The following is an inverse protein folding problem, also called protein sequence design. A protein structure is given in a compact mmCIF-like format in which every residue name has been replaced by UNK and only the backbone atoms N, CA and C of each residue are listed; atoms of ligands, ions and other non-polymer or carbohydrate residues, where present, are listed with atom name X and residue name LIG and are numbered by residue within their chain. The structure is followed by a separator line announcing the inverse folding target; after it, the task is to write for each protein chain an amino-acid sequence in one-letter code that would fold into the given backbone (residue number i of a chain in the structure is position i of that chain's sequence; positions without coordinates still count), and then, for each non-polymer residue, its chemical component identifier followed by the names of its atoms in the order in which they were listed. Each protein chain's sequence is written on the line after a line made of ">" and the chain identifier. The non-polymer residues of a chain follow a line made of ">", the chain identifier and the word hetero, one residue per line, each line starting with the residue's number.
data_IF_531399482762
#
_entry.id   IF_531399482762
#
_cell.length_a   1.000
_cell.length_b   1.000
_cell.length_c   1.000
_cell.angle_alpha   90.00
_cell.angle_beta   90.00
_cell.angle_gamma   90.00
#
_symmetry.space_group_name_H-M   'P 1'
#
loop_
_entity.id
_entity.type
_entity.pdbx_description
1 polymer ?
#
# COMPACT_ATOMS: atom_id res chain seq x y z
N UNK A 1 24.99 7.57 17.10
CA UNK A 1 24.18 7.39 15.71
C UNK A 1 22.79 6.82 16.46
N UNK A 2 22.18 7.97 15.47
CA UNK A 2 20.45 8.53 15.95
C UNK A 2 19.82 7.40 15.85
N UNK A 3 18.95 6.59 16.47
CA UNK A 3 18.32 4.88 16.15
C UNK A 3 17.25 5.41 14.48
N UNK A 4 17.06 4.77 13.69
CA UNK A 4 16.00 4.97 12.79
C UNK A 4 14.80 4.40 13.02
N UNK A 5 13.55 4.91 12.97
CA UNK A 5 12.26 4.56 13.15
C UNK A 5 11.35 4.33 11.90
N UNK A 6 10.93 2.91 12.02
CA UNK A 6 10.26 2.62 10.98
C UNK A 6 8.55 2.37 11.12
N UNK A 7 8.11 3.13 10.24
CA UNK A 7 6.09 2.84 10.67
C UNK A 7 5.84 2.22 9.13
N UNK A 8 5.54 1.11 10.11
CA UNK A 8 5.19 -0.64 9.36
C UNK A 8 3.49 -0.06 9.26
N UNK A 9 2.86 -1.11 8.20
CA UNK A 9 1.78 -1.13 8.18
C UNK A 9 1.07 -2.34 8.43
N UNK A 10 -0.14 -2.42 9.83
CA UNK A 10 -0.51 -3.54 9.69
C UNK A 10 -1.46 -4.34 9.54
N UNK A 11 -0.71 -6.11 9.56
CA UNK A 11 -1.51 -6.86 9.17
C UNK A 11 -0.59 -7.30 8.46
N UNK A 12 -1.64 -8.43 6.59
CA UNK A 12 -0.81 -9.10 6.15
C UNK A 12 0.70 -8.48 5.91
N UNK A 13 0.63 -7.12 4.83
CA UNK A 13 1.98 -6.72 4.40
C UNK A 13 2.76 -6.79 5.42
N UNK A 14 2.52 -6.46 6.65
CA UNK A 14 3.52 -6.56 7.89
C UNK A 14 4.40 -8.03 7.75
N UNK A 15 3.79 -9.13 7.84
CA UNK A 15 4.36 -10.55 7.77
C UNK A 15 5.74 -10.15 6.45
N UNK A 16 5.09 -9.48 5.66
CA UNK A 16 6.34 -9.82 4.09
C UNK A 16 7.33 -8.96 4.36
N UNK A 17 7.12 -7.46 4.87
CA UNK A 17 7.74 -6.67 5.37
C UNK A 17 8.80 -7.23 6.54
N UNK A 18 8.37 -7.77 7.50
CA UNK A 18 9.02 -8.23 8.90
C UNK A 18 9.97 -9.14 8.18
N UNK A 19 9.70 -10.35 7.42
CA UNK A 19 10.11 -11.21 6.47
C UNK A 19 11.79 -10.78 5.52
N UNK A 20 11.18 -9.55 4.97
CA UNK A 20 11.87 -8.59 3.72
C UNK A 20 13.07 -8.23 4.73
N UNK A 21 12.97 -8.08 5.64
CA UNK A 21 13.81 -6.92 6.86
C UNK A 21 14.38 -7.98 7.54
N UNK A 22 14.27 -8.98 8.17
CA UNK A 22 15.16 -9.66 8.50
C UNK A 22 16.17 -10.93 7.35
N UNK A 23 15.78 -11.23 6.52
CA UNK A 23 16.36 -11.09 4.82
C UNK A 23 17.50 -10.02 4.70
N UNK A 24 17.54 -9.32 4.99
CA UNK A 24 18.48 -7.78 4.82
C UNK A 24 19.06 -7.89 5.73
N UNK A 25 18.99 -8.49 6.93
CA UNK A 25 19.63 -8.62 8.17
C UNK A 25 19.55 -7.35 9.25
N UNK A 26 17.80 -6.81 9.03
CA UNK A 26 17.51 -6.63 10.37
C UNK A 26 16.84 -6.79 11.06
N UNK A 27 17.77 -6.95 12.58
CA UNK A 27 16.20 -7.69 13.69
C UNK A 27 15.31 -7.17 13.83
N UNK A 28 13.91 -7.85 14.02
CA UNK A 28 12.94 -7.64 13.63
C UNK A 28 12.41 -8.63 14.89
N UNK A 29 13.01 -9.88 15.81
CA UNK A 29 13.08 -10.55 16.64
C UNK A 29 11.84 -9.89 17.69
N UNK A 30 12.44 -8.69 18.50
CA UNK A 30 11.53 -8.27 19.05
C UNK A 30 10.04 -8.41 18.51
N UNK A 31 9.75 -8.34 17.49
CA UNK A 31 8.06 -8.24 16.87
C UNK A 31 7.38 -9.30 17.09
N UNK A 32 7.98 -10.75 17.63
CA UNK A 32 7.47 -12.20 17.59
C UNK A 32 6.41 -12.36 17.69
N UNK A 33 6.78 -11.68 19.58
CA UNK A 33 5.65 -11.60 20.55
C UNK A 33 4.63 -10.40 20.72
N UNK A 34 3.92 -9.96 19.85
CA UNK A 34 3.54 -8.72 19.77
C UNK A 34 2.76 -8.33 21.07
N UNK A 35 1.73 -9.42 21.60
CA UNK A 35 0.61 -8.58 22.03
C UNK A 35 -0.21 -7.89 21.54
N UNK A 36 -0.73 -6.57 22.80
CA UNK A 36 -1.01 -5.17 22.80
C UNK A 36 -0.13 -3.80 22.57
N UNK A 37 1.32 -4.47 22.02
CA UNK A 37 2.85 -3.38 21.54
C UNK A 37 2.02 -2.88 20.16
N UNK A 38 2.75 -1.64 20.25
CA UNK A 38 2.79 -1.00 18.81
C UNK A 38 3.97 -0.62 18.60
N UNK A 39 4.84 -0.34 19.68
CA UNK A 39 6.41 0.14 19.71
C UNK A 39 7.37 -1.08 19.94
N UNK A 40 8.47 -1.28 18.94
CA UNK A 40 9.58 -2.53 19.02
C UNK A 40 10.81 -1.76 18.96
N UNK A 41 11.80 -2.26 19.70
CA UNK A 41 12.90 -1.88 19.42
C UNK A 41 14.19 -3.50 19.07
N UNK A 42 14.69 -2.98 17.91
CA UNK A 42 15.88 -3.86 18.08
C UNK A 42 16.81 -3.91 18.82
N UNK A 43 17.05 -5.40 19.24
CA UNK A 43 18.07 -5.50 19.99
C UNK A 43 19.56 -5.36 20.04
N UNK A 44 20.03 -5.80 18.83
CA UNK A 44 21.33 -5.40 17.85
C UNK A 44 21.32 -4.53 16.85
N UNK A 45 20.38 -3.74 16.78
CA UNK A 45 20.47 -1.82 15.95
C UNK A 45 19.77 -1.11 16.36
N UNK A 46 20.41 -0.04 16.20
CA UNK A 46 19.85 1.49 16.68
C UNK A 46 18.22 1.51 15.56
N UNK A 47 17.49 0.63 15.59
CA UNK A 47 16.20 0.79 15.01
C UNK A 47 15.19 0.37 16.08
N UNK A 48 13.76 1.16 15.51
CA UNK A 48 12.36 1.02 16.29
C UNK A 48 11.78 0.97 15.45
N UNK A 49 10.26 -0.16 15.19
CA UNK A 49 9.44 -0.48 14.95
C UNK A 49 8.08 0.22 15.36
N UNK A 50 7.14 1.19 14.51
CA UNK A 50 6.19 1.74 14.92
C UNK A 50 4.82 0.80 14.09
N UNK A 51 3.51 -0.02 14.36
CA UNK A 51 2.67 -0.03 13.61
C UNK A 51 1.49 0.02 13.89
N UNK A 52 1.32 0.76 12.91
CA UNK A 52 0.04 1.61 12.25
C UNK A 52 -0.33 1.14 11.30
N UNK A 53 -2.07 2.00 11.50
CA UNK A 53 -3.05 1.56 9.95
C UNK A 53 -2.02 2.25 8.42
N UNK A 54 -2.21 1.57 7.63
CA UNK A 54 -1.39 1.59 6.12
C UNK A 54 -1.59 3.53 5.86
N UNK A 55 -2.65 3.59 6.27
CA UNK A 55 -3.23 5.45 5.84
C UNK A 55 -2.35 6.41 6.83
N UNK A 56 -1.79 5.84 7.72
CA UNK A 56 -1.21 6.12 9.30
C UNK A 56 0.08 6.48 8.81
N UNK A 57 0.87 5.84 8.37
CA UNK A 57 2.24 5.34 7.84
C UNK A 57 2.68 6.95 7.40
N UNK A 58 1.96 7.47 6.15
CA UNK A 58 2.25 8.83 5.48
C UNK A 58 2.31 9.56 6.48
N UNK A 59 1.26 9.54 7.33
CA UNK A 59 1.62 10.91 8.51
C UNK A 59 2.52 10.69 9.44
N UNK A 60 2.91 9.28 9.89
CA UNK A 60 4.23 9.36 10.92
C UNK A 60 5.56 9.93 9.75
N UNK A 61 5.74 9.36 8.82
CA UNK A 61 6.82 10.00 7.96
C UNK A 61 6.72 11.11 7.73
N UNK A 62 5.74 12.00 7.22
CA UNK A 62 5.56 13.13 7.12
C UNK A 62 5.78 14.25 8.32
N UNK A 63 5.23 14.05 9.26
CA UNK A 63 5.84 14.58 10.32
C UNK A 63 7.30 14.03 11.15
N UNK A 64 7.97 13.41 10.48
CA UNK A 64 9.43 13.25 11.18
C UNK A 64 9.24 12.35 12.24
N UNK A 65 8.04 11.96 12.88
CA UNK A 65 8.16 10.38 13.58
C UNK A 65 8.62 9.41 13.37
N UNK A 66 8.54 9.00 12.23
CA UNK A 66 9.04 7.61 11.49
C UNK A 66 10.29 8.54 10.77
N UNK A 67 11.10 8.05 10.54
CA UNK A 67 12.09 8.19 9.59
C UNK A 67 11.86 7.41 8.03
N UNK A 68 11.42 5.85 7.91
CA UNK A 68 11.17 5.22 6.93
C UNK A 68 9.87 4.84 7.25
N UNK A 69 9.12 4.20 5.89
CA UNK A 69 7.66 3.66 6.09
C UNK A 69 7.84 2.85 5.40
N UNK A 70 7.10 1.70 5.31
CA UNK A 70 6.53 0.29 4.83
C UNK A 70 5.37 0.73 4.13
N UNK A 71 4.75 0.88 3.37
CA UNK A 71 3.10 1.26 2.75
C UNK A 71 2.61 0.81 1.40
N UNK A 72 1.73 0.18 0.77
CA UNK A 72 1.71 -0.30 0.16
C UNK A 72 1.07 1.26 -1.19
N UNK A 73 1.08 0.97 -2.53
CA UNK A 73 1.70 1.85 -3.55
C UNK A 73 0.06 2.26 -3.65
N UNK A 74 -1.01 1.59 -3.55
CA UNK A 74 -2.24 2.04 -3.42
C UNK A 74 -2.39 3.23 -2.75
N UNK A 75 -1.88 3.73 -1.12
CA UNK A 75 -2.16 4.92 -0.42
C UNK A 75 -1.53 5.96 -0.73
N UNK A 76 0.04 5.33 -1.10
CA UNK A 76 0.43 6.04 -1.85
C UNK A 76 0.17 7.08 -3.15
N UNK A 77 -1.25 6.68 -3.75
CA UNK A 77 -1.62 6.75 -5.20
C UNK A 77 -2.73 8.09 -4.89
N UNK A 78 -3.40 7.69 -3.49
CA UNK A 78 -4.23 8.06 -2.75
C UNK A 78 -3.63 9.75 -2.86
N UNK A 79 -2.68 9.46 -1.48
CA UNK A 79 -2.64 10.62 -0.71
C UNK A 79 -1.65 11.55 -1.47
N UNK A 80 -1.29 12.96 -1.02
CA UNK A 80 -0.46 13.56 -1.49
C UNK A 80 0.79 13.51 -1.40
N UNK A 81 1.96 13.70 -1.80
CA UNK A 81 3.55 13.31 -2.07
C UNK A 81 4.25 14.33 -1.54
N UNK A 82 4.30 14.01 0.10
CA UNK A 82 5.19 14.37 1.07
C UNK A 82 6.66 13.86 1.31
N UNK A 83 6.83 12.67 1.18
CA UNK A 83 7.68 11.68 1.56
C UNK A 83 8.40 11.41 0.13
N UNK A 84 10.19 10.68 -0.49
CA UNK A 84 10.48 10.39 -0.80
C UNK A 84 9.93 8.98 -1.09
N UNK A 85 9.43 8.43 -2.09
CA UNK A 85 9.60 7.10 -2.38
C UNK A 85 11.20 6.69 -2.93
N UNK A 86 11.49 5.39 -2.13
CA UNK A 86 13.18 5.27 -2.92
C UNK A 86 13.22 3.52 -2.99
N UNK A 87 12.00 3.04 -3.07
CA UNK A 87 12.28 1.11 -3.08
C UNK A 87 10.96 0.47 -3.86
N UNK A 88 11.01 0.14 -4.67
CA UNK A 88 9.86 -1.19 -4.50
C UNK A 88 10.35 -1.81 -3.86
N UNK A 89 9.57 -2.33 -3.09
CA UNK A 89 10.00 -3.56 -2.20
C UNK A 89 9.60 -5.35 -2.91
N UNK A 90 8.69 -5.21 -3.69
CA UNK A 90 8.51 -6.46 -4.84
C UNK A 90 7.28 -7.03 -4.07
N UNK A 91 7.03 -6.77 -2.71
CA UNK A 91 6.02 -7.45 -1.50
C UNK A 91 4.67 -7.13 -1.88
N UNK A 92 3.77 -8.07 -1.35
CA UNK A 92 2.14 -7.60 -1.15
C UNK A 92 1.51 -7.25 -2.56
N UNK A 93 2.08 -7.70 -3.63
CA UNK A 93 1.69 -7.56 -4.94
C UNK A 93 -0.20 -7.96 -5.50
N UNK A 94 -0.35 -6.67 -5.57
CA UNK A 94 -1.65 -6.64 -6.18
C UNK A 94 -2.16 -5.85 -7.21
N UNK A 95 -3.56 -5.50 -7.70
CA UNK A 95 -3.57 -4.37 -8.98
C UNK A 95 -4.82 -4.06 -8.72
N UNK A 96 -5.00 -2.46 -8.82
CA UNK A 96 -6.02 -1.90 -9.10
C UNK A 96 -7.30 -2.56 -10.44
N UNK A 97 -8.23 -2.80 -9.72
CA UNK A 97 -9.01 -3.19 -11.18
C UNK A 97 -10.41 -2.24 -11.05
N UNK A 98 -10.92 -2.34 -12.43
CA UNK A 98 -12.54 -1.96 -12.56
C UNK A 98 -13.28 -3.05 -12.27
N UNK A 99 -13.96 -3.91 -11.50
CA UNK A 99 -14.60 -5.10 -11.56
C UNK A 99 -16.39 -4.38 -11.02
N UNK A 100 -17.67 -5.04 -11.90
CA UNK A 100 -18.89 -4.98 -11.44
C UNK A 100 -19.73 -6.22 -11.66
N UNK A 101 -20.78 -6.36 -11.87
CA UNK A 101 -21.61 -7.55 -11.96
C UNK A 101 -21.93 -7.43 -13.61
N UNK A 102 -21.90 -8.77 -13.76
CA UNK A 102 -21.81 -9.45 -15.18
C UNK A 102 -22.70 -8.68 -16.41
N UNK A 103 -23.41 -7.99 -15.72
CA UNK A 103 -24.90 -7.42 -17.30
C UNK A 103 -24.10 -5.66 -16.55
N UNK A 104 -23.02 -5.01 -16.52
CA UNK A 104 -22.87 -4.06 -16.64
C UNK A 104 -21.55 -3.97 -18.04
N UNK A 105 -22.48 -2.39 -18.45
CA UNK A 105 -22.14 -2.23 -19.74
C UNK A 105 -20.86 -0.80 -19.54
N UNK A 106 -19.50 -1.56 -20.08
CA UNK A 106 -18.61 -0.46 -20.16
C UNK A 106 -18.69 0.71 -20.81
N UNK A 107 -19.05 0.02 -22.15
CA UNK A 107 -19.48 1.34 -22.85
C UNK A 107 -20.57 2.20 -23.02
N UNK A 108 -21.42 2.69 -22.32
CA UNK A 108 -22.89 2.85 -21.77
C UNK A 108 -22.40 4.31 -21.80
N UNK A 109 -23.00 5.18 -22.43
CA UNK A 109 -23.14 6.85 -22.74
C UNK A 109 -23.22 7.45 -21.09
N UNK A 110 -24.42 6.77 -20.29
CA UNK A 110 -24.14 7.76 -19.17
C UNK A 110 -23.51 7.71 -18.02
N UNK A 111 -23.62 8.38 -17.71
CA UNK A 111 -22.80 9.17 -16.12
C UNK A 111 -22.63 7.33 -15.67
N UNK A 112 -21.45 7.07 -15.27
CA UNK A 112 -21.81 5.67 -14.26
C UNK A 112 -21.35 6.50 -12.98
N UNK A 113 -22.01 5.76 -12.14
CA UNK A 113 -21.16 5.62 -10.58
C UNK A 113 -20.27 4.77 -10.14
N UNK A 114 -19.30 5.36 -9.84
CA UNK A 114 -18.38 4.03 -9.53
C UNK A 114 -17.73 3.98 -8.01
N UNK A 115 -18.06 3.34 -6.88
CA UNK A 115 -18.00 2.99 -5.58
C UNK A 115 -16.21 2.77 -5.35
N UNK A 116 -15.39 3.50 -4.32
CA UNK A 116 -14.39 2.65 -4.49
C UNK A 116 -13.90 3.59 -2.90
N UNK A 117 -12.49 3.40 -2.61
CA UNK A 117 -11.65 3.36 -1.31
C UNK A 117 -11.01 4.63 -1.37
N UNK A 118 -10.57 4.56 -2.97
CA UNK A 118 -9.55 5.11 -3.33
C UNK A 118 -10.37 6.42 -4.45
N UNK A 119 -10.71 7.22 -4.16
CA UNK A 119 -11.45 8.59 -4.78
C UNK A 119 -10.59 9.15 -5.89
N UNK A 120 -9.33 9.33 -5.66
CA UNK A 120 -8.00 10.23 -6.34
C UNK A 120 -8.15 9.57 -7.36
N UNK A 121 -7.36 8.12 -7.05
CA UNK A 121 -6.68 6.90 -8.07
C UNK A 121 -8.11 7.17 -9.07
N UNK A 122 -9.59 6.71 -8.50
CA UNK A 122 -10.76 6.44 -9.47
C UNK A 122 -10.90 7.72 -10.43
N UNK A 123 -10.75 8.85 -9.94
CA UNK A 123 -10.87 10.56 -10.89
C UNK A 123 -9.54 10.32 -11.70
N UNK A 124 -8.72 9.71 -11.39
CA UNK A 124 -7.18 10.24 -12.64
C UNK A 124 -7.92 8.95 -13.58
N UNK A 125 -7.94 8.00 -13.12
CA UNK A 125 -8.39 7.00 -13.98
C UNK A 125 -9.47 7.53 -15.64
N UNK A 126 -10.49 7.85 -14.63
CA UNK A 126 -11.62 8.01 -15.81
C UNK A 126 -11.35 9.54 -16.65
N UNK A 127 -10.40 10.47 -15.44
CA UNK A 127 -9.92 11.59 -16.13
C UNK A 127 -9.31 11.05 -17.81
N UNK A 128 -8.13 10.19 -17.48
CA UNK A 128 -7.14 9.87 -18.48
C UNK A 128 -7.88 9.43 -19.39
N UNK A 129 -9.24 8.77 -19.45
CA UNK A 129 -9.74 8.15 -20.23
C UNK A 129 -11.11 8.98 -21.13
N UNK A 130 -11.02 10.06 -20.81
CA UNK A 130 -11.89 11.35 -21.39
C UNK A 130 -13.23 10.90 -20.65
N UNK A 131 -13.58 10.34 -19.63
CA UNK A 131 -14.91 9.70 -18.96
C UNK A 131 -15.18 10.57 -17.85
N UNK A 132 -16.77 11.04 -17.79
CA UNK A 132 -17.21 12.09 -16.46
C UNK A 132 -17.92 10.91 -15.83
N UNK A 133 -17.67 10.72 -14.24
CA UNK A 133 -18.18 10.07 -13.57
C UNK A 133 -18.36 10.52 -12.29
N UNK A 134 -19.78 9.95 -11.56
CA UNK A 134 -20.01 10.30 -10.50
C UNK A 134 -19.16 8.88 -9.62
N UNK A 135 -18.00 9.45 -8.43
CA UNK A 135 -17.61 8.54 -7.36
C UNK A 135 -18.44 9.35 -5.65
N UNK A 136 -18.73 7.66 -5.62
CA UNK A 136 -18.82 7.79 -4.32
C UNK A 136 -17.54 6.73 -3.05
N UNK A 137 -17.13 7.20 -2.11
CA UNK A 137 -16.37 7.37 -1.47
C UNK A 137 -17.31 5.98 -0.29
N UNK A 138 -16.10 5.02 -0.41
CA UNK A 138 -16.80 3.74 0.48
C UNK A 138 -15.59 3.28 1.17
N UNK A 139 -15.49 2.90 2.69
CA UNK A 139 -13.99 2.77 3.34
C UNK A 139 -14.21 1.40 3.87
N UNK A 140 -14.82 0.47 3.00
CA UNK A 140 -14.83 -1.26 3.25
C UNK A 140 -16.17 -1.99 2.52
N UNK A 141 -15.73 -3.07 2.18
CA UNK A 141 -16.57 -3.86 1.70
C UNK A 141 -17.37 -3.23 0.17
N UNK A 142 -16.49 -2.36 -0.17
CA UNK A 142 -16.71 -2.05 -1.57
C UNK A 142 -17.91 -3.09 -2.85
N UNK A 143 -17.29 -4.16 -2.27
CA UNK A 143 -17.98 -5.80 -3.23
C UNK A 143 -19.34 -5.08 -3.88
N UNK A 144 -20.13 -4.77 -2.35
CA UNK A 144 -21.23 -5.30 -2.74
C UNK A 144 -22.39 -4.01 -2.92
N UNK A 145 -21.47 -2.51 -3.31
CA UNK A 145 -22.03 -1.10 -4.26
C UNK A 145 -22.62 -1.98 -5.45
N UNK A 146 -21.88 -3.00 -6.29
CA UNK A 146 -22.88 -2.77 -7.65
C UNK A 146 -24.07 -4.07 -7.52
N UNK A 147 -23.68 -4.80 -6.42
CA UNK A 147 -25.02 -5.98 -6.09
C UNK A 147 -26.38 -5.43 -5.55
N UNK A 148 -25.66 -4.41 -4.64
CA UNK A 148 -27.39 -3.40 -4.11
C UNK A 148 -27.53 -2.45 -5.01
N UNK A 149 -27.10 -2.43 -6.09
CA UNK A 149 -27.68 -1.24 -6.90
C UNK A 149 -26.67 0.09 -6.61
N UNK A 150 -25.78 0.82 -5.51
CA UNK A 150 -25.53 1.68 -5.30
C UNK A 150 -24.87 2.47 -5.90
N UNK A 151 -23.59 1.45 -7.01
CA UNK A 151 -23.16 1.67 -7.63
C UNK A 151 -23.31 0.90 -8.91
N UNK A 152 -22.89 1.66 -9.83
CA UNK A 152 -22.66 0.66 -11.65
C UNK A 152 -21.78 -0.33 -11.52
N UNK A 153 -19.84 0.37 -10.85
CA UNK A 153 -18.89 -0.52 -10.77
C UNK A 153 -18.65 -0.33 -9.31
N UNK A 154 -17.29 -0.43 -9.27
CA UNK A 154 -15.90 -0.37 -8.46
C UNK A 154 -14.85 -0.35 -9.03
N UNK A 155 -13.93 0.44 -8.40
CA UNK A 155 -12.40 0.49 -8.40
C UNK A 155 -11.68 -0.11 -6.91
N UNK A 156 -11.38 -1.45 -7.00
CA UNK A 156 -10.63 -1.83 -5.93
C UNK A 156 -9.26 -2.04 -5.83
N UNK A 157 -8.43 -3.06 -5.08
CA UNK A 157 -7.35 -3.52 -4.80
C UNK A 157 -7.51 -5.07 -5.38
N UNK A 158 -7.00 -6.11 -6.01
CA UNK A 158 -7.44 -7.35 -6.64
C UNK A 158 -6.22 -7.73 -6.06
N UNK A 159 -5.89 -9.19 -5.52
CA UNK A 159 -4.93 -9.52 -5.78
C UNK A 159 -5.43 -11.38 -5.76
N UNK A 160 -5.85 -11.96 -5.34
CA UNK A 160 -6.77 -13.14 -6.05
C UNK A 160 -7.59 -13.10 -6.99
N UNK A 161 -8.50 -12.23 -6.43
CA UNK A 161 -10.01 -12.04 -6.83
C UNK A 161 -10.86 -12.72 -6.48
N UNK A 162 -10.52 -14.14 -5.30
CA UNK A 162 -11.82 -14.40 -4.43
C UNK A 162 -12.84 -13.56 -3.91
N UNK A 163 -12.64 -12.34 -3.33
CA UNK A 163 -13.63 -11.54 -2.76
C UNK A 163 -14.59 -11.72 -3.79
N UNK A 164 -14.15 -10.58 -4.98
CA UNK A 164 -14.64 -10.64 -6.41
C UNK A 164 -16.12 -11.55 -6.94
N UNK A 165 -14.93 -12.61 -6.67
CA UNK A 165 -15.75 -13.65 -7.27
C UNK A 165 -16.78 -14.49 -6.36
N UNK A 166 -16.67 -14.20 -4.91
CA UNK A 166 -17.79 -14.70 -4.26
C UNK A 166 -18.71 -13.86 -3.70
N UNK A 167 -19.11 -12.60 -4.70
CA UNK A 167 -19.53 -11.53 -4.29
C UNK A 167 -20.01 -11.43 -5.93
N UNK A 168 -19.77 -12.33 -7.01
CA UNK A 168 -20.87 -12.22 -8.27
C UNK A 168 -20.42 -11.20 -9.17
N UNK A 169 -18.97 -10.82 -8.79
CA UNK A 169 -18.45 -9.53 -9.46
C UNK A 169 -17.34 -10.36 -10.32
N UNK A 170 -16.87 -9.72 -11.53
CA UNK A 170 -16.05 -9.73 -12.84
C UNK A 170 -15.16 -8.63 -12.71
N UNK A 171 -13.61 -9.20 -13.38
CA UNK A 171 -13.22 -7.93 -14.06
C UNK A 171 -13.28 -7.65 -14.98
N UNK A 172 -13.42 -5.76 -15.35
CA UNK A 172 -13.37 -5.88 -16.63
C UNK A 172 -12.42 -4.86 -17.00
N UNK A 173 -11.74 -4.71 -16.44
CA UNK A 173 -10.24 -4.01 -16.42
C UNK A 173 -9.35 -3.96 -15.46
N UNK A 174 -8.07 -3.89 -15.62
CA UNK A 174 -6.88 -3.98 -14.70
C UNK A 174 -5.95 -2.77 -14.99
N UNK A 175 -5.83 -2.36 -14.08
CA UNK A 175 -5.34 -0.56 -14.03
C UNK A 175 -3.73 -0.51 -13.65
N UNK A 176 -3.61 -0.21 -12.81
CA UNK A 176 -2.08 0.03 -11.94
C UNK A 176 -2.02 -1.72 -11.45
N UNK A 177 -0.93 -1.52 -11.46
CA UNK A 177 0.03 -2.98 -10.58
C UNK A 177 0.41 -1.85 -9.36
N UNK A 178 0.72 -3.12 -7.90
CA UNK A 178 0.62 -2.38 -6.73
C UNK A 178 1.44 -3.38 -5.75
N UNK A 179 2.51 -2.70 -5.68
CA UNK A 179 3.52 -3.75 -4.56
C UNK A 179 3.81 -2.88 -3.19
N UNK A 180 4.50 -3.20 -2.31
CA UNK A 180 4.60 -2.16 -1.29
C UNK A 180 5.82 -1.22 -1.90
N UNK A 181 5.95 -0.28 -0.77
CA UNK A 181 7.14 0.80 -0.69
C UNK A 181 8.03 0.90 0.22
N UNK A 182 9.32 1.56 -0.10
CA UNK A 182 9.44 1.99 1.35
C UNK A 182 9.99 3.61 0.80
N UNK A 183 9.45 4.46 1.65
CA UNK A 183 9.21 5.74 1.62
C UNK A 183 10.30 6.11 3.06
N UNK A 184 10.66 7.54 2.78
CA UNK A 184 11.73 8.14 3.48
C UNK A 184 11.34 9.28 3.54
N UNK A 185 11.24 10.30 5.17
CA UNK A 185 11.24 11.49 5.28
C UNK A 185 12.01 12.16 4.49
N UNK A 186 11.88 13.60 4.18
CA UNK A 186 12.68 14.13 3.40
C UNK A 186 13.93 14.88 4.06
N UNK A 187 13.91 15.57 5.57
CA UNK A 187 14.63 15.93 6.55
C UNK A 187 15.61 14.74 7.22
N UNK A 188 14.97 13.44 7.37
CA UNK A 188 15.57 12.76 8.17
C UNK A 188 16.73 11.76 7.07
N UNK A 189 15.87 11.84 5.46
CA UNK A 189 17.07 11.41 4.52
C UNK A 189 18.31 12.59 4.53
N UNK A 190 18.48 13.85 4.57
CA UNK A 190 19.48 15.01 5.02
C UNK A 190 20.23 14.34 5.69
N UNK A 191 19.23 14.11 6.96
CA UNK A 191 20.18 13.69 8.36
C UNK A 191 20.94 12.58 8.68
N UNK A 192 20.58 11.25 8.15
CA UNK A 192 20.96 10.64 8.58
C UNK A 192 21.33 9.57 6.94
N UNK A 193 21.37 10.74 5.92
CA UNK A 193 21.81 9.88 4.21
C UNK A 193 22.57 8.37 4.15
N UNK A 194 23.97 8.06 5.04
CA UNK A 194 24.47 6.90 4.51
C UNK A 194 24.09 5.82 5.34
N UNK A 195 22.96 6.06 6.37
CA UNK A 195 22.39 4.86 6.85
C UNK A 195 21.00 4.62 6.25
N UNK A 196 20.73 5.46 5.73
CA UNK A 196 19.29 5.08 5.25
C UNK A 196 19.91 4.53 3.67
N UNK A 197 20.75 4.92 2.95
CA UNK A 197 21.68 4.18 1.52
C UNK A 197 21.44 2.95 1.93
N UNK A 198 22.27 3.13 2.47
CA UNK A 198 23.07 1.52 3.48
C UNK A 198 21.74 0.57 3.53
N UNK A 199 21.31 0.79 4.48
CA UNK A 199 19.68 -0.41 4.56
C UNK A 199 19.04 -0.04 2.95
N UNK A 200 18.94 0.77 2.42
CA UNK A 200 18.42 0.28 0.60
C UNK A 200 19.16 -0.44 0.44
N UNK A 201 20.35 -0.87 -0.22
CA UNK A 201 21.04 -1.54 -0.85
C UNK A 201 21.17 -2.80 -0.30
N UNK A 202 20.96 -2.83 1.22
CA UNK A 202 20.74 -4.07 1.76
C UNK A 202 19.38 -4.46 1.41
N UNK A 203 18.13 -4.13 1.21
CA UNK A 203 16.91 -4.50 1.08
C UNK A 203 16.83 -4.75 -0.76
N UNK A 204 17.76 -3.89 -1.40
CA UNK A 204 18.09 -4.38 -2.67
C UNK A 204 18.96 -5.54 -3.10
N UNK A 205 19.39 -5.98 -2.31
CA UNK A 205 19.71 -6.97 -1.99
C UNK A 205 19.31 -8.47 -1.72
N UNK A 206 18.43 -8.60 -0.76
CA UNK A 206 17.76 -9.44 -0.44
C UNK A 206 16.40 -9.70 -1.20
N UNK A 207 16.30 -8.11 -1.82
CA UNK A 207 14.91 -8.50 -3.05
C UNK A 207 15.35 -9.13 -4.39
N UNK A 208 16.69 -9.18 -4.70
CA UNK A 208 17.37 -9.58 -5.74
C UNK A 208 17.57 -11.38 -5.38
N UNK A 209 18.11 -11.51 -4.73
CA UNK A 209 17.93 -13.05 -4.54
C UNK A 209 16.33 -13.66 -4.00
N UNK A 210 15.48 -13.14 -3.61
CA UNK A 210 14.41 -13.39 -3.14
C UNK A 210 13.78 -13.64 -5.08
N UNK A 211 13.82 -12.66 -6.00
CA UNK A 211 13.63 -13.00 -7.39
C UNK A 211 14.78 -13.93 -8.32
N UNK A 212 15.39 -14.57 -7.74
CA UNK A 212 16.23 -15.23 -8.55
C UNK A 212 16.18 -17.06 -7.76
N UNK A 213 15.23 -17.07 -6.61
CA UNK A 213 14.92 -18.56 -6.38
C UNK A 213 13.89 -18.51 -7.13
#
# INVERSE_FOLDING_TARGET
>A
MKALKFALTKGRLEKDAVALLEKAGIDCSSMTDKKRKLIFHSSTQPISFILVKAVDVMTYVKHGVADIGIVGKDVLMEASKSHYEMLDLEIGKCQFCLASTPDFDPSSYRRKIIATKYPTVASKFFREKGEDVEIIKIEGSVEIAPVLDLADAIIDIVETGSTLKENGLIIYEKMYPISARLIVNKASLKQNKTQIFHLIDQLEQAIKEELAE
#
